data_IF_034042795523
#
_entry.id   IF_034042795523
#
_cell.length_a   1.000
_cell.length_b   1.000
_cell.length_c   1.000
_cell.angle_alpha   90.00
_cell.angle_beta   90.00
_cell.angle_gamma   90.00
#
_symmetry.space_group_name_H-M   'P 1'
#
loop_
_entity.id
_entity.type
_entity.pdbx_description
1 polymer ?
#
# COMPACT_ATOMS: atom_id res chain seq x y z
N UNK A 1 -20.83 -6.32 -15.60
CA UNK A 1 -20.05 -6.82 -15.98
C UNK A 1 -18.33 -6.55 -15.14
N UNK A 2 -17.59 -5.69 -14.73
CA UNK A 2 -16.69 -5.76 -13.87
C UNK A 2 -17.00 -6.17 -12.70
N UNK A 3 -18.25 -6.42 -11.94
CA UNK A 3 -18.54 -6.93 -10.69
C UNK A 3 -18.49 -8.79 -10.64
N UNK A 4 -19.41 -8.93 -12.42
CA UNK A 4 -19.19 -10.00 -12.68
C UNK A 4 -18.04 -11.12 -12.85
N UNK A 5 -16.91 -10.05 -13.12
CA UNK A 5 -15.63 -10.69 -13.61
C UNK A 5 -14.88 -10.99 -12.07
N UNK A 6 -15.15 -9.77 -11.11
CA UNK A 6 -14.28 -9.84 -10.39
C UNK A 6 -15.34 -11.59 -9.30
N UNK A 7 -16.20 -11.61 -9.53
CA UNK A 7 -16.94 -12.67 -9.23
C UNK A 7 -16.49 -13.96 -9.48
N UNK A 8 -16.23 -14.05 -11.15
CA UNK A 8 -15.80 -15.17 -11.73
C UNK A 8 -14.31 -15.23 -11.41
N UNK A 9 -13.40 -14.70 -11.21
CA UNK A 9 -12.09 -14.42 -10.03
C UNK A 9 -12.08 -14.85 -9.25
N UNK A 10 -13.23 -15.29 -8.15
CA UNK A 10 -14.14 -15.76 -6.90
C UNK A 10 -13.92 -17.05 -7.24
N UNK A 11 -14.89 -17.80 -8.03
CA UNK A 11 -14.60 -18.60 -8.43
C UNK A 11 -13.37 -19.40 -8.87
N UNK A 12 -12.52 -18.95 -9.81
CA UNK A 12 -11.19 -19.27 -9.97
C UNK A 12 -10.42 -19.20 -8.74
N UNK A 13 -10.67 -18.48 -8.04
CA UNK A 13 -9.64 -18.42 -6.85
C UNK A 13 -10.21 -19.37 -5.56
N UNK A 14 -11.56 -19.71 -5.72
CA UNK A 14 -11.68 -21.08 -4.60
C UNK A 14 -11.88 -22.36 -5.51
N UNK A 15 -11.16 -21.99 -6.48
CA UNK A 15 -10.88 -23.67 -7.12
C UNK A 15 -9.35 -23.94 -6.90
N UNK A 16 -8.61 -22.96 -6.93
CA UNK A 16 -7.22 -23.30 -6.06
C UNK A 16 -5.85 -23.40 -7.16
N UNK A 17 -6.34 -23.55 -8.43
CA UNK A 17 -5.76 -23.67 -9.14
C UNK A 17 -5.36 -22.79 -10.39
N UNK A 18 -5.15 -22.12 -9.98
CA UNK A 18 -4.65 -20.98 -11.82
C UNK A 18 -3.18 -21.59 -12.39
N UNK A 19 -3.78 -22.79 -12.96
CA UNK A 19 -2.67 -23.24 -13.98
C UNK A 19 -2.99 -22.63 -14.92
N UNK A 20 -1.91 -21.78 -15.12
CA UNK A 20 -1.29 -20.47 -16.55
C UNK A 20 -0.92 -21.45 -17.39
N UNK A 21 -1.76 -21.67 -18.78
CA UNK A 21 -0.23 -22.75 -19.37
C UNK A 21 0.55 -22.65 -19.32
N UNK A 22 1.35 -24.08 -18.74
CA UNK A 22 2.81 -23.97 -18.86
C UNK A 22 3.32 -24.35 -20.49
N UNK A 23 3.30 -23.68 -21.09
CA UNK A 23 4.15 -23.77 -22.56
C UNK A 23 5.38 -24.30 -21.63
N UNK A 24 5.35 -25.73 -22.35
CA UNK A 24 6.41 -26.96 -21.42
C UNK A 24 7.99 -26.16 -22.30
N UNK A 25 8.07 -25.58 -21.78
CA UNK A 25 10.07 -25.19 -21.29
C UNK A 25 10.56 -26.61 -20.51
N UNK A 26 10.55 -28.15 -20.82
CA UNK A 26 10.71 -28.54 -20.17
C UNK A 26 11.92 -28.67 -19.48
N UNK A 27 12.52 -27.59 -19.35
CA UNK A 27 13.95 -27.55 -18.72
C UNK A 27 14.09 -26.36 -17.72
N UNK A 28 12.76 -25.80 -17.73
CA UNK A 28 12.75 -24.67 -16.65
C UNK A 28 11.88 -25.14 -15.29
N UNK A 29 12.61 -26.19 -14.97
CA UNK A 29 12.14 -26.37 -13.82
C UNK A 29 12.47 -26.11 -12.10
N UNK A 30 11.68 -24.81 -11.85
CA UNK A 30 12.47 -23.90 -11.07
C UNK A 30 11.95 -24.53 -9.78
N UNK A 31 12.85 -25.15 -9.13
CA UNK A 31 12.57 -25.70 -7.76
C UNK A 31 12.74 -25.11 -6.60
N UNK A 32 12.48 -24.09 -6.63
CA UNK A 32 12.05 -23.26 -5.46
C UNK A 32 10.77 -22.69 -5.46
N UNK A 33 9.83 -24.01 -4.83
CA UNK A 33 8.37 -23.47 -4.33
C UNK A 33 8.77 -22.93 -3.05
N UNK A 34 8.27 -21.54 -2.82
CA UNK A 34 8.30 -21.02 -2.09
C UNK A 34 7.30 -21.40 -1.30
N UNK A 35 7.08 -21.43 0.59
CA UNK A 35 6.75 -21.82 1.44
C UNK A 35 4.95 -21.37 0.85
N UNK A 36 4.57 -21.94 -0.19
CA UNK A 36 2.90 -21.56 0.14
C UNK A 36 1.98 -22.73 1.38
N UNK A 37 2.16 -21.89 2.66
CA UNK A 37 0.95 -21.64 3.08
C UNK A 37 1.69 -20.39 4.75
N UNK A 38 1.14 -19.43 4.64
CA UNK A 38 -0.46 -20.05 5.82
C UNK A 38 -1.54 -19.63 5.12
N UNK A 39 -2.87 -20.29 6.16
CA UNK A 39 -4.21 -20.04 5.90
C UNK A 39 -4.61 -18.67 5.67
N UNK A 40 -3.56 -17.34 6.79
CA UNK A 40 -3.68 -16.60 6.65
C UNK A 40 -3.06 -15.32 5.38
N UNK A 41 -2.44 -15.93 4.36
CA UNK A 41 -2.08 -15.25 3.41
C UNK A 41 -3.73 -15.22 1.98
N UNK A 42 -4.51 -16.81 2.63
CA UNK A 42 -5.95 -16.43 1.58
C UNK A 42 -6.01 -15.66 2.16
N UNK A 43 -6.34 -15.74 3.77
CA UNK A 43 -7.16 -14.70 4.23
C UNK A 43 -7.04 -13.17 3.88
N UNK A 44 -5.55 -13.21 3.56
CA UNK A 44 -5.32 -11.77 2.97
C UNK A 44 -5.73 -11.37 1.62
N UNK A 45 -6.06 -12.70 0.85
CA UNK A 45 -6.48 -12.40 -0.66
C UNK A 45 -7.74 -11.96 -0.74
N UNK A 46 -8.61 -12.50 0.01
CA UNK A 46 -10.18 -12.04 0.30
C UNK A 46 -10.47 -11.19 1.05
N UNK A 47 -9.55 -10.11 2.05
CA UNK A 47 -9.75 -9.06 2.18
C UNK A 47 -9.25 -8.20 1.36
N UNK A 48 -8.07 -8.39 0.67
CA UNK A 48 -7.61 -7.36 -0.98
C UNK A 48 -8.89 -7.60 -1.42
N UNK A 49 -9.61 -8.72 -1.97
CA UNK A 49 -10.82 -8.81 -2.80
C UNK A 49 -11.64 -7.69 -2.34
N UNK A 50 -12.03 -8.42 -1.00
CA UNK A 50 -13.39 -7.45 -0.55
C UNK A 50 -13.02 -5.76 -0.91
N UNK A 51 -12.30 -5.13 -0.51
CA UNK A 51 -11.68 -3.89 -0.17
C UNK A 51 -11.52 -3.21 -1.83
N UNK A 52 -11.47 -4.42 -2.96
CA UNK A 52 -11.55 -3.82 -3.97
C UNK A 52 -12.94 -4.01 -4.32
N UNK A 53 -13.53 -4.86 -4.09
CA UNK A 53 -15.08 -4.14 -4.63
C UNK A 53 -15.64 -3.19 -4.12
N UNK A 54 -15.56 -3.37 -2.94
CA UNK A 54 -16.13 -2.02 -2.02
C UNK A 54 -15.60 -0.21 -2.88
N UNK A 55 -14.00 -0.30 -3.36
CA UNK A 55 -13.14 0.57 -4.07
C UNK A 55 -13.34 0.80 -5.30
N UNK A 56 -13.84 -0.10 -6.09
CA UNK A 56 -14.69 -0.35 -7.49
C UNK A 56 -16.21 0.36 -7.37
N UNK A 57 -16.55 0.36 -6.61
CA UNK A 57 -17.96 0.63 -6.17
C UNK A 57 -18.26 2.37 -6.13
N UNK A 58 -17.05 2.66 -5.05
CA UNK A 58 -17.09 3.78 -4.83
C UNK A 58 -16.04 4.46 -5.90
N UNK A 59 -15.52 3.98 -6.82
CA UNK A 59 -15.26 4.84 -7.85
C UNK A 59 -15.98 5.25 -8.99
N UNK A 60 -17.34 4.51 -9.21
CA UNK A 60 -18.54 4.74 -10.35
C UNK A 60 -18.89 6.03 -9.51
N UNK A 61 -19.05 6.32 -8.17
CA UNK A 61 -19.75 7.73 -7.77
C UNK A 61 -18.57 8.66 -7.94
N UNK A 62 -17.55 8.57 -7.19
CA UNK A 62 -16.23 9.43 -7.78
C UNK A 62 -16.21 10.04 -8.93
N UNK A 63 -16.13 8.71 -9.94
CA UNK A 63 -15.81 9.14 -11.14
C UNK A 63 -17.17 9.39 -12.17
N UNK A 64 -17.94 9.83 -11.60
CA UNK A 64 -19.17 9.33 -12.35
C UNK A 64 -20.03 10.29 -13.45
N UNK A 65 -18.93 11.80 -13.75
CA UNK A 65 -19.00 12.45 -14.47
C UNK A 65 -17.64 12.69 -15.21
N UNK A 66 -17.13 11.63 -15.80
CA UNK A 66 -15.96 11.12 -16.58
C UNK A 66 -16.40 10.53 -17.71
N UNK A 67 -15.83 11.08 -18.66
CA UNK A 67 -15.75 10.15 -19.47
C UNK A 67 -15.00 8.50 -20.03
N UNK A 68 -14.14 8.91 -19.50
CA UNK A 68 -12.91 7.88 -19.65
C UNK A 68 -13.69 6.53 -18.51
N UNK A 69 -14.06 6.77 -17.65
CA UNK A 69 -14.63 5.76 -16.33
C UNK A 69 -14.34 3.94 -16.94
N UNK A 70 -14.65 4.19 -18.57
CA UNK A 70 -14.81 2.33 -18.29
C UNK A 70 -13.27 1.85 -18.89
N UNK A 71 -12.26 2.67 -19.17
CA UNK A 71 -11.00 2.74 -19.29
C UNK A 71 -10.23 2.79 -17.87
N UNK A 72 -10.82 3.95 -16.63
CA UNK A 72 -10.37 3.47 -15.76
C UNK A 72 -10.70 2.33 -14.93
N UNK A 73 -11.60 1.72 -15.05
CA UNK A 73 -12.44 0.96 -14.28
C UNK A 73 -11.75 -0.98 -14.88
N UNK A 74 -11.41 -0.81 -16.33
CA UNK A 74 -10.51 -1.62 -16.63
C UNK A 74 -9.25 -2.19 -16.12
N UNK A 75 -8.29 -0.60 -15.77
CA UNK A 75 -7.11 -0.76 -15.56
C UNK A 75 -6.96 -1.12 -14.13
N UNK A 76 -8.07 -0.41 -13.32
CA UNK A 76 -8.33 -1.27 -12.09
C UNK A 76 -8.37 -2.63 -11.64
N UNK A 77 -8.92 -3.08 -12.60
CA UNK A 77 -9.37 -4.85 -12.85
C UNK A 77 -8.46 -5.45 -13.04
N UNK A 78 -7.53 -4.61 -13.84
CA UNK A 78 -5.91 -5.50 -14.27
C UNK A 78 -5.21 -5.32 -13.35
N UNK A 79 -4.82 -4.03 -12.24
CA UNK A 79 -4.07 -3.82 -11.36
C UNK A 79 -4.96 -5.08 -9.64
N UNK A 80 -5.91 -5.23 -9.85
CA UNK A 80 -6.48 -6.51 -9.02
C UNK A 80 -5.70 -7.58 -9.37
N UNK A 81 -6.00 -7.50 -10.62
CA UNK A 81 -5.62 -9.26 -10.99
C UNK A 81 -3.79 -9.80 -10.85
N UNK A 82 -3.31 -8.58 -11.29
CA UNK A 82 -2.10 -8.62 -10.83
C UNK A 82 -1.73 -8.77 -9.37
N UNK A 83 -2.39 -8.09 -8.52
CA UNK A 83 -1.90 -8.20 -6.85
C UNK A 83 -2.14 -10.29 -6.58
N UNK A 84 -3.58 -10.18 -7.49
CA UNK A 84 -4.05 -11.51 -6.97
C UNK A 84 -2.84 -12.48 -7.58
N UNK A 85 -2.05 -12.23 -8.85
CA UNK A 85 -1.08 -13.33 -9.26
C UNK A 85 0.09 -13.36 -8.46
N UNK A 86 0.14 -12.24 -7.87
CA UNK A 86 1.61 -11.87 -6.86
C UNK A 86 1.12 -12.32 -5.52
N UNK A 87 0.17 -12.42 -4.77
CA UNK A 87 -0.13 -13.09 -3.55
C UNK A 87 -0.44 -14.62 -3.54
N UNK A 88 -1.20 -15.24 -4.66
CA UNK A 88 -0.92 -16.86 -5.22
C UNK A 88 0.17 -17.02 -6.07
N UNK A 89 1.18 -16.65 -6.02
CA UNK A 89 2.09 -17.48 -7.16
C UNK A 89 2.59 -18.24 -6.32
N UNK A 90 3.33 -19.48 -6.28
CA UNK A 90 3.50 -20.46 -6.58
C UNK A 90 5.36 -20.66 -6.59
N UNK A 91 5.71 -19.98 -7.97
CA UNK A 91 6.60 -19.77 -8.49
C UNK A 91 7.38 -18.50 -8.54
N UNK A 92 8.66 -18.37 -8.71
CA UNK A 92 9.50 -17.14 -8.73
C UNK A 92 8.90 -16.49 -10.37
N UNK A 93 9.03 -16.98 -11.15
CA UNK A 93 8.56 -16.43 -12.71
C UNK A 93 7.01 -15.92 -12.35
N UNK A 94 6.11 -16.76 -11.60
CA UNK A 94 4.63 -16.19 -11.95
C UNK A 94 4.49 -15.07 -10.61
N UNK A 95 5.60 -14.74 -9.69
CA UNK A 95 5.75 -13.57 -8.42
C UNK A 95 6.19 -12.30 -10.00
N UNK A 96 7.49 -12.68 -10.70
CA UNK A 96 7.86 -11.48 -11.29
C UNK A 96 6.76 -11.08 -12.02
N UNK A 97 6.10 -12.30 -12.99
CA UNK A 97 5.03 -11.51 -13.86
C UNK A 97 3.77 -10.63 -12.97
N UNK A 98 3.19 -11.56 -12.36
CA UNK A 98 2.33 -10.39 -10.91
C UNK A 98 3.28 -9.17 -10.67
N UNK A 99 4.20 -9.25 -10.60
CA UNK A 99 5.00 -7.94 -9.76
C UNK A 99 5.27 -6.97 -10.76
N UNK A 100 5.51 -7.30 -11.78
CA UNK A 100 5.84 -6.72 -13.21
C UNK A 100 4.09 -5.95 -13.86
N UNK A 101 3.46 -6.72 -13.56
CA UNK A 101 1.93 -6.04 -13.44
C UNK A 101 1.75 -5.09 -13.06
N UNK A 102 1.42 -5.31 -11.81
CA UNK A 102 1.58 -4.11 -10.68
C UNK A 102 2.49 -3.16 -11.13
N UNK A 103 3.60 -3.02 -11.15
CA UNK A 103 4.75 -2.03 -11.63
C UNK A 103 3.85 -1.21 -12.97
N UNK A 104 3.12 -1.86 -13.93
CA UNK A 104 2.88 -0.78 -15.22
C UNK A 104 0.95 -0.51 -15.33
N UNK A 105 0.59 -1.30 -14.63
CA UNK A 105 -1.11 -0.91 -14.47
C UNK A 105 -0.64 0.30 -12.85
N UNK A 106 0.25 0.25 -12.09
CA UNK A 106 0.12 1.63 -11.42
C UNK A 106 1.04 2.65 -12.02
N UNK A 107 1.54 2.84 -12.67
CA UNK A 107 1.76 3.44 -13.52
C UNK A 107 0.65 4.42 -15.00
N UNK A 108 0.18 3.76 -15.24
CA UNK A 108 -0.91 3.95 -16.17
C UNK A 108 -2.07 4.57 -15.07
N UNK A 109 -2.51 4.27 -14.05
CA UNK A 109 -3.36 4.65 -13.05
C UNK A 109 -2.86 6.20 -12.23
N UNK A 110 -1.58 6.41 -12.33
CA UNK A 110 -1.26 7.83 -11.38
C UNK A 110 -1.39 8.49 -13.16
N UNK A 111 -0.57 7.94 -14.32
CA UNK A 111 -1.00 8.73 -15.48
C UNK A 111 -2.24 8.82 -15.71
N UNK A 112 -3.55 8.96 -14.85
CA UNK A 112 -4.95 9.02 -15.54
C UNK A 112 -5.20 10.30 -16.40
N UNK A 113 -4.89 11.45 -15.41
CA UNK A 113 -5.34 12.54 -16.00
C UNK A 113 -4.97 13.48 -16.89
N UNK A 114 -3.24 12.76 -17.36
CA UNK A 114 -2.86 13.21 -18.19
C UNK A 114 -2.44 14.87 -18.05
N UNK A 115 -2.23 15.12 -16.87
CA UNK A 115 -1.48 16.62 -16.78
C UNK A 115 0.14 16.41 -16.48
N UNK A 116 1.18 17.99 -17.21
CA UNK A 116 2.41 17.64 -16.58
C UNK A 116 2.73 17.39 -15.25
N UNK A 117 1.69 17.99 -14.28
CA UNK A 117 1.69 16.97 -12.67
C UNK A 117 1.91 15.64 -12.44
N UNK A 118 1.05 14.83 -13.51
CA UNK A 118 0.95 13.59 -12.94
C UNK A 118 1.68 12.97 -13.73
N UNK A 119 1.77 13.21 -14.92
CA UNK A 119 2.91 12.45 -15.41
C UNK A 119 4.43 12.55 -15.44
N UNK A 120 4.68 13.82 -14.89
CA UNK A 120 5.88 13.59 -14.19
C UNK A 120 6.20 12.90 -12.73
N UNK A 121 4.75 12.46 -12.16
CA UNK A 121 4.69 12.16 -10.96
C UNK A 121 4.63 10.06 -11.37
N UNK A 122 3.87 9.79 -12.33
CA UNK A 122 3.93 8.16 -12.98
C UNK A 122 5.69 8.01 -13.26
N UNK A 123 6.33 9.17 -13.97
CA UNK A 123 7.28 8.51 -14.57
C UNK A 123 8.76 8.80 -13.31
N UNK A 124 8.36 9.95 -12.68
CA UNK A 124 9.28 9.44 -11.63
C UNK A 124 8.92 8.30 -10.53
N UNK A 125 7.58 7.59 -10.27
CA UNK A 125 7.58 6.60 -9.89
C UNK A 125 7.44 5.17 -10.41
N UNK A 126 7.86 5.10 -11.32
CA UNK A 126 7.78 3.88 -12.72
C UNK A 126 9.36 3.61 -12.22
N UNK A 127 9.93 4.73 -12.77
CA UNK A 127 11.93 5.21 -12.79
C UNK A 127 11.96 4.41 -11.64
N UNK A 128 11.45 4.81 -9.85
CA UNK A 128 11.95 4.22 -8.62
C UNK A 128 11.82 3.01 -8.58
N UNK A 129 10.53 2.68 -9.03
CA UNK A 129 10.25 1.19 -8.71
C UNK A 129 10.80 0.33 -9.61
N UNK A 130 11.58 0.45 -10.99
CA UNK A 130 12.33 -0.21 -11.95
C UNK A 130 13.30 -0.43 -11.74
N UNK A 131 13.92 0.31 -10.35
CA UNK A 131 15.59 0.24 -9.73
C UNK A 131 15.61 -1.42 -9.06
N UNK A 132 14.25 -1.29 -8.30
CA UNK A 132 13.93 -2.49 -7.41
C UNK A 132 13.83 -3.98 -8.49
N UNK A 133 12.83 -3.49 -9.29
CA UNK A 133 12.12 -4.70 -10.39
C UNK A 133 13.86 -5.29 -11.12
N UNK A 134 14.70 -4.31 -11.57
CA UNK A 134 15.85 -5.14 -12.17
C UNK A 134 16.60 -6.07 -10.34
N UNK A 135 17.11 -5.35 -9.65
CA UNK A 135 17.48 -6.01 -8.75
C UNK A 135 16.54 -7.81 -8.09
N UNK A 136 15.57 -7.20 -8.32
CA UNK A 136 14.60 -8.57 -8.30
C UNK A 136 14.57 -9.96 -9.40
N UNK A 137 15.00 -8.93 -10.77
CA UNK A 137 15.43 -10.19 -11.97
C UNK A 137 16.39 -10.48 -11.55
N UNK A 138 17.73 -10.23 -11.68
CA UNK A 138 18.93 -10.92 -11.27
C UNK A 138 18.71 -11.80 -9.98
N UNK A 139 18.17 -11.40 -8.68
CA UNK A 139 18.03 -12.46 -7.93
C UNK A 139 17.37 -13.68 -8.37
N UNK A 140 16.34 -12.87 -8.77
CA UNK A 140 15.49 -14.44 -9.65
C UNK A 140 16.30 -15.34 -10.72
N UNK A 141 17.01 -14.60 -11.72
CA UNK A 141 18.01 -15.51 -12.02
C UNK A 141 18.87 -16.30 -12.04
N UNK A 142 19.50 -15.51 -10.73
CA UNK A 142 20.46 -16.42 -10.37
C UNK A 142 20.26 -18.16 -9.52
N UNK A 143 19.23 -17.51 -8.90
CA UNK A 143 18.14 -18.42 -8.11
C UNK A 143 17.94 -19.23 -9.06
N UNK A 144 17.73 -19.15 -10.04
CA UNK A 144 17.28 -20.13 -11.61
C UNK A 144 18.67 -21.08 -12.09
N UNK A 145 19.49 -20.11 -11.97
CA UNK A 145 20.93 -20.72 -12.50
C UNK A 145 21.72 -21.40 -11.76
N UNK A 146 21.22 -21.97 -10.69
CA UNK A 146 21.58 -22.97 -9.17
C UNK A 146 22.10 -24.44 -9.33
N UNK A 147 21.51 -24.80 -10.53
CA UNK A 147 21.64 -26.40 -10.81
C UNK A 147 23.48 -26.35 -11.43
N UNK A 148 24.04 -25.63 -12.06
CA UNK A 148 25.61 -26.08 -12.59
C UNK A 148 26.64 -24.95 -12.04
N UNK A 149 26.99 -23.99 -10.76
CA UNK A 149 27.90 -23.67 -10.29
C UNK A 149 28.10 -23.11 -8.82
N UNK A 150 28.72 -24.19 -8.32
CA UNK A 150 28.75 -24.56 -6.56
C UNK A 150 28.56 -23.44 -6.05
N UNK A 151 26.97 -22.99 -5.22
CA UNK A 151 26.58 -22.28 -4.01
C UNK A 151 27.06 -22.53 -3.06
N UNK A 152 27.68 -23.02 -2.96
CA UNK A 152 28.58 -23.23 -1.45
C UNK A 152 29.17 -22.10 -0.58
N UNK A 153 29.22 -21.23 -1.46
CA UNK A 153 29.82 -19.44 -0.64
C UNK A 153 28.66 -18.78 -0.12
N UNK A 154 28.56 -18.83 1.27
CA UNK A 154 27.71 -18.19 1.99
C UNK A 154 28.22 -16.60 1.83
N UNK A 155 28.51 -15.93 1.16
CA UNK A 155 28.66 -14.51 -0.15
C UNK A 155 28.29 -14.41 -0.76
N UNK A 156 27.60 -15.74 -1.95
CA UNK A 156 26.99 -15.29 -2.81
C UNK A 156 25.43 -15.26 -2.38
N UNK A 157 24.88 -16.13 -1.67
CA UNK A 157 23.48 -16.67 -0.98
C UNK A 157 23.19 -15.04 -0.25
N UNK A 158 24.43 -14.33 0.50
CA UNK A 158 23.76 -12.66 1.51
C UNK A 158 23.97 -11.82 0.69
N UNK A 159 24.12 -11.70 -0.77
CA UNK A 159 24.32 -10.86 -2.07
C UNK A 159 23.28 -11.29 -2.65
N UNK A 160 22.77 -12.14 -2.62
CA UNK A 160 21.19 -12.51 -3.10
C UNK A 160 20.08 -11.53 -2.55
N UNK A 161 20.07 -11.67 -1.79
CA UNK A 161 19.37 -11.69 -0.17
C UNK A 161 18.99 -10.00 -0.25
N UNK A 162 20.33 -9.24 -0.38
CA UNK A 162 20.40 -8.06 -0.49
C UNK A 162 19.85 -7.50 -1.51
N UNK A 163 19.68 -7.94 -3.02
CA UNK A 163 19.19 -7.80 -4.29
C UNK A 163 17.83 -7.70 -3.54
N UNK A 164 17.40 -8.65 -3.33
CA UNK A 164 15.53 -9.13 -3.06
C UNK A 164 15.13 -7.97 -1.92
N UNK A 165 16.19 -7.69 -0.78
CA UNK A 165 15.99 -6.28 -0.10
C UNK A 165 15.77 -5.28 -0.65
N UNK A 166 16.63 -5.28 -1.57
CA UNK A 166 16.59 -3.80 -2.50
C UNK A 166 15.23 -3.00 -3.53
N UNK A 167 14.71 -4.92 -3.84
CA UNK A 167 14.17 -4.62 -4.37
C UNK A 167 12.30 -4.89 -3.69
N UNK A 168 12.53 -4.59 -2.21
CA UNK A 168 11.41 -4.85 -1.26
C UNK A 168 11.59 -3.43 -0.59
N UNK A 169 12.42 -2.54 -0.71
CA UNK A 169 12.98 -1.50 0.00
C UNK A 169 11.73 -0.57 -1.29
N UNK A 170 12.41 -0.72 -2.41
CA UNK A 170 11.86 -0.01 -3.71
C UNK A 170 10.31 0.00 -3.34
N UNK A 171 9.37 -1.05 -3.67
CA UNK A 171 7.95 -1.13 -3.86
C UNK A 171 7.51 -0.70 -2.41
N UNK A 172 7.98 -1.01 -1.27
CA UNK A 172 7.43 -0.18 0.19
C UNK A 172 7.56 1.14 0.55
N UNK A 173 8.26 2.01 -0.13
CA UNK A 173 8.76 3.16 -0.01
C UNK A 173 9.38 2.99 1.06
N UNK A 174 10.64 2.56 1.51
CA UNK A 174 11.77 2.59 2.36
C UNK A 174 12.41 3.62 2.05
N UNK A 175 13.44 4.43 2.76
CA UNK A 175 14.49 4.84 2.43
C UNK A 175 15.67 3.68 1.79
N UNK A 176 16.58 4.40 1.04
CA UNK A 176 16.17 5.75 0.35
C UNK A 176 15.35 6.04 -0.57
N UNK A 177 14.64 5.13 -0.97
CA UNK A 177 13.86 4.79 -2.35
C UNK A 177 12.06 5.27 -1.73
N UNK A 178 12.08 6.21 -0.79
CA UNK A 178 10.36 6.69 -0.23
C UNK A 178 10.22 7.95 -0.96
N UNK A 179 10.66 8.89 -2.04
CA UNK A 179 9.91 9.45 -2.14
C UNK A 179 9.00 9.87 -3.40
N UNK A 180 8.44 8.66 -3.88
CA UNK A 180 7.71 8.18 -5.12
C UNK A 180 6.25 8.43 -4.47
N UNK A 181 6.38 7.49 -2.92
CA UNK A 181 4.72 7.18 -2.96
C UNK A 181 4.02 9.24 -2.60
N UNK A 182 4.39 9.88 -1.96
CA UNK A 182 3.61 11.16 -1.78
C UNK A 182 3.70 11.84 -3.41
N UNK A 183 4.77 11.33 -4.07
CA UNK A 183 4.46 12.19 -5.20
C UNK A 183 3.20 11.60 -6.05
N UNK A 184 2.88 10.47 -5.74
CA UNK A 184 2.54 9.27 -6.76
C UNK A 184 0.41 10.24 -5.84
N UNK A 185 0.42 11.01 -5.32
CA UNK A 185 -0.48 11.03 -5.17
C UNK A 185 -1.10 12.24 -5.65
N UNK A 186 -0.59 12.73 -7.07
CA UNK A 186 -1.22 13.16 -8.24
C UNK A 186 -2.76 11.88 -8.87
N UNK A 187 -2.48 11.24 -8.51
CA UNK A 187 -3.74 10.10 -8.75
C UNK A 187 -5.42 10.19 -7.94
N UNK A 188 -6.24 10.06 -8.63
CA UNK A 188 -7.16 9.70 -8.57
C UNK A 188 -7.69 9.49 -6.72
N UNK A 189 -8.92 9.69 -6.30
CA UNK A 189 -8.93 8.89 -4.68
C UNK A 189 -8.55 7.43 -5.07
N UNK A 190 -9.66 6.73 -5.70
CA UNK A 190 -9.77 5.57 -5.67
C UNK A 190 -8.88 4.80 -5.89
N UNK A 191 -7.79 5.54 -6.91
CA UNK A 191 -6.77 4.91 -7.16
C UNK A 191 -5.60 5.03 -5.79
N UNK A 192 -5.79 5.86 -5.21
CA UNK A 192 -4.33 5.94 -3.69
C UNK A 192 -5.28 5.15 -2.70
N UNK A 193 -6.79 5.04 -2.56
CA UNK A 193 -7.46 4.01 -1.44
C UNK A 193 -6.82 2.58 -2.33
N UNK A 194 -6.58 2.16 -3.21
CA UNK A 194 -6.37 0.71 -3.52
C UNK A 194 -5.04 0.51 -3.83
N UNK A 195 -3.80 1.13 -4.62
CA UNK A 195 -3.04 1.22 -5.21
C UNK A 195 -1.68 1.19 -3.71
N UNK A 196 -1.83 2.70 -3.53
CA UNK A 196 -0.65 3.29 -2.10
C UNK A 196 -1.54 2.76 -0.78
N UNK A 197 -2.79 2.33 0.00
CA UNK A 197 -2.84 1.70 0.92
C UNK A 197 -3.09 0.40 1.38
N UNK A 198 -3.34 -0.83 0.55
CA UNK A 198 -3.66 -2.11 0.71
C UNK A 198 -2.49 -2.94 -0.10
N UNK A 199 -2.33 -2.54 -1.06
CA UNK A 199 -1.63 -3.31 -2.47
C UNK A 199 -0.52 -2.97 -2.65
N UNK A 200 -0.05 -1.93 -3.25
CA UNK A 200 1.28 -1.68 -3.87
C UNK A 200 2.47 -1.69 -3.29
N UNK A 201 2.22 -1.25 -1.95
CA UNK A 201 3.45 -0.70 -1.03
C UNK A 201 3.57 -1.90 0.23
N UNK A 202 2.27 -3.04 0.10
CA UNK A 202 2.56 -4.38 0.99
C UNK A 202 3.04 -5.23 0.21
N UNK A 203 3.13 -5.67 -1.78
CA UNK A 203 3.86 -6.38 -2.13
C UNK A 203 5.00 -6.76 -1.76
N UNK A 204 6.13 -5.99 -1.31
CA UNK A 204 7.34 -5.91 -1.04
C UNK A 204 8.03 -6.34 0.31
N UNK A 205 6.44 -6.04 1.36
CA UNK A 205 6.86 -7.16 2.96
C UNK A 205 5.66 -8.47 2.74
N UNK A 206 4.76 -8.92 1.18
CA UNK A 206 4.82 -10.15 0.96
C UNK A 206 5.81 -10.74 0.48
N UNK A 207 6.67 -9.99 -0.53
CA UNK A 207 7.66 -10.65 -1.02
C UNK A 207 8.60 -11.02 -0.26
N UNK A 208 8.92 -10.45 1.00
CA UNK A 208 9.87 -11.18 2.18
C UNK A 208 9.36 -11.78 2.69
N UNK A 209 8.13 -12.08 2.79
CA UNK A 209 7.55 -13.20 3.71
C UNK A 209 7.72 -14.79 2.76
N UNK A 210 7.29 -14.56 1.36
CA UNK A 210 7.09 -15.67 0.63
C UNK A 210 8.63 -16.46 0.65
N UNK A 211 9.73 -15.44 0.08
CA UNK A 211 11.05 -16.26 0.66
C UNK A 211 11.37 -16.78 2.07
N UNK A 212 10.59 -16.65 2.61
CA UNK A 212 10.59 -17.85 4.19
C UNK A 212 11.50 -17.50 4.97
N UNK A 213 12.29 -18.49 5.38
CA UNK A 213 13.17 -18.47 6.66
C UNK A 213 14.68 -18.36 6.00
N UNK A 214 14.48 -18.19 4.54
CA UNK A 214 15.98 -18.15 3.82
C UNK A 214 16.53 -16.43 3.96
N UNK A 215 14.83 -15.60 4.55
CA UNK A 215 15.78 -14.72 4.51
C UNK A 215 16.61 -13.66 6.22
N UNK A 216 15.72 -14.94 6.70
CA UNK A 216 15.64 -14.48 8.15
C UNK A 216 16.86 -14.93 8.96
N UNK A 217 17.70 -15.67 8.38
CA UNK A 217 19.43 -16.25 8.40
C UNK A 217 20.43 -15.35 8.23
N UNK A 218 20.46 -14.31 8.01
CA UNK A 218 21.44 -13.29 7.74
C UNK A 218 20.79 -11.48 7.97
N UNK A 219 21.81 -11.64 8.60
CA UNK A 219 21.38 -9.76 8.77
C UNK A 219 20.68 -9.03 9.07
N UNK A 220 19.27 -9.12 9.63
CA UNK A 220 17.59 -8.29 9.17
C UNK A 220 17.93 -7.08 10.19
N UNK A 221 19.20 -6.55 10.62
CA UNK A 221 19.94 -5.44 11.18
C UNK A 221 19.26 -4.10 10.04
N UNK A 222 19.85 -4.51 8.80
CA UNK A 222 19.94 -3.48 7.91
C UNK A 222 18.56 -2.85 7.90
N UNK A 223 17.09 -4.44 7.37
CA UNK A 223 15.69 -3.92 7.46
C UNK A 223 15.04 -3.29 8.73
N UNK A 224 15.78 -3.61 9.65
CA UNK A 224 15.58 -2.95 11.49
C UNK A 224 15.69 -1.34 11.29
N UNK A 225 16.72 -0.47 11.02
CA UNK A 225 17.25 0.45 10.99
C UNK A 225 16.22 1.02 9.78
N UNK A 226 16.36 0.72 8.63
CA UNK A 226 15.53 0.93 7.26
C UNK A 226 14.36 1.25 8.09
N UNK A 227 13.64 0.41 8.23
CA UNK A 227 12.53 0.21 8.77
C UNK A 227 12.11 1.23 10.14
N UNK A 228 13.22 1.63 10.97
CA UNK A 228 13.03 2.65 12.14
C UNK A 228 13.06 4.10 11.60
N UNK A 229 14.07 4.62 11.02
CA UNK A 229 14.29 5.52 9.88
C UNK A 229 13.52 5.96 8.70
N UNK A 230 12.58 5.17 8.45
CA UNK A 230 11.70 5.44 7.19
C UNK A 230 10.31 6.05 8.18
N UNK A 231 10.24 5.31 9.27
CA UNK A 231 8.89 5.52 10.17
C UNK A 231 9.14 6.69 10.73
N UNK A 232 10.31 7.47 11.61
CA UNK A 232 10.43 8.50 12.02
C UNK A 232 10.11 10.12 10.57
N UNK A 233 11.36 9.73 9.60
CA UNK A 233 10.97 10.40 8.60
C UNK A 233 9.76 10.84 7.70
N UNK A 234 9.08 10.00 7.96
CA UNK A 234 7.12 9.57 7.17
C UNK A 234 6.46 10.44 8.62
N UNK A 235 6.49 9.94 9.81
CA UNK A 235 5.85 11.03 10.52
C UNK A 235 6.09 12.18 11.31
N UNK A 236 7.33 12.84 10.93
CA UNK A 236 7.86 14.14 11.24
C UNK A 236 7.77 14.60 9.74
N UNK A 237 7.18 14.10 8.62
CA UNK A 237 6.55 14.85 7.28
C UNK A 237 5.15 15.05 7.33
N UNK A 238 4.38 13.67 8.21
CA UNK A 238 3.46 13.90 8.39
C UNK A 238 2.67 15.31 9.17
N UNK A 239 3.68 15.57 10.22
CA UNK A 239 3.63 16.36 10.98
C UNK A 239 3.52 18.37 10.62
N UNK A 240 4.40 18.11 9.10
CA UNK A 240 4.69 19.57 8.92
C UNK A 240 3.92 19.43 7.35
N UNK A 241 3.26 18.55 6.40
CA UNK A 241 2.66 18.62 5.63
C UNK A 241 0.72 19.65 5.54
N UNK A 242 0.75 19.87 4.71
CA UNK A 242 -0.63 20.41 4.98
C UNK A 242 -1.70 20.07 3.52
N UNK A 243 -1.13 19.52 2.68
CA UNK A 243 -2.03 18.47 1.72
C UNK A 243 -2.91 17.12 2.06
N UNK A 244 -4.04 16.91 2.60
CA UNK A 244 -4.40 15.97 3.37
C UNK A 244 -3.72 14.44 2.53
N UNK A 245 -3.81 14.13 1.34
CA UNK A 245 -3.61 13.18 0.73
C UNK A 245 -2.26 12.54 0.97
N UNK A 246 -1.18 13.77 1.01
CA UNK A 246 0.02 13.20 1.09
C UNK A 246 -0.18 12.98 2.93
N UNK A 247 -0.74 13.95 3.86
CA UNK A 247 -0.77 13.54 5.18
C UNK A 247 -1.03 11.77 5.36
N UNK A 248 -1.59 11.33 4.54
CA UNK A 248 -1.98 10.24 4.17
C UNK A 248 -1.61 9.38 4.22
N UNK A 249 -0.58 9.49 3.07
CA UNK A 249 0.51 9.21 2.02
C UNK A 249 1.40 8.27 3.46
N UNK A 250 2.04 9.54 4.26
CA UNK A 250 3.03 9.60 4.74
C UNK A 250 2.85 8.95 6.17
N UNK A 251 1.40 8.41 6.19
CA UNK A 251 0.97 7.87 7.52
C UNK A 251 0.71 6.38 6.96
N UNK A 252 0.55 6.00 5.77
CA UNK A 252 0.81 4.45 5.29
C UNK A 252 2.42 4.51 5.09
N UNK A 253 2.98 5.15 4.78
CA UNK A 253 4.55 5.02 4.71
C UNK A 253 5.56 4.77 6.69
N UNK A 254 4.79 5.32 7.59
CA UNK A 254 5.03 4.96 8.91
C UNK A 254 4.97 3.48 9.19
N UNK A 255 3.47 3.46 9.07
CA UNK A 255 2.68 2.29 9.66
C UNK A 255 3.49 1.01 8.64
N UNK A 256 3.70 0.97 7.41
CA UNK A 256 4.42 0.30 6.32
C UNK A 256 6.04 0.01 7.06
N UNK A 257 6.77 0.89 7.04
CA UNK A 257 7.72 1.05 7.82
C UNK A 257 7.99 0.16 9.21
N UNK A 258 6.52 0.28 10.16
CA UNK A 258 6.62 -0.42 10.89
C UNK A 258 6.40 -2.10 10.81
N UNK A 259 5.31 -2.36 9.87
CA UNK A 259 5.56 -3.52 9.05
C UNK A 259 6.73 -4.49 8.56
N UNK A 260 7.79 -3.71 8.02
CA UNK A 260 8.79 -4.01 7.93
C UNK A 260 10.10 -4.37 9.01
N UNK A 261 9.69 -3.75 9.93
CA UNK A 261 10.32 -3.33 11.12
C UNK A 261 9.43 -4.81 12.11
N UNK A 262 8.62 -5.27 11.87
CA UNK A 262 8.35 -6.36 12.53
C UNK A 262 8.42 -7.78 11.79
N UNK A 263 9.02 -7.84 10.78
CA UNK A 263 9.50 -8.59 9.87
C UNK A 263 10.80 -8.99 9.96
N UNK A 264 11.62 -7.47 10.37
CA UNK A 264 13.02 -8.20 11.01
C UNK A 264 13.27 -8.79 12.33
N UNK A 265 12.01 -8.74 12.64
CA UNK A 265 12.24 -9.76 14.18
C UNK A 265 11.70 -11.08 14.05
N UNK A 266 10.98 -11.24 13.06
CA UNK A 266 10.96 -12.41 12.64
C UNK A 266 9.38 -12.98 12.90
N UNK A 267 7.92 -11.77 13.33
CA UNK A 267 6.59 -11.75 13.85
C UNK A 267 5.86 -11.70 12.92
N UNK A 268 6.24 -13.06 11.81
CA UNK A 268 5.32 -12.96 10.37
C UNK A 268 3.85 -13.19 10.63
N UNK A 269 3.29 -13.24 11.75
CA UNK A 269 1.88 -13.59 11.96
C UNK A 269 1.78 -12.11 12.56
N UNK A 270 2.30 -11.45 13.19
CA UNK A 270 1.73 -9.87 13.88
C UNK A 270 1.71 -9.12 12.27
N UNK A 271 2.79 -9.35 11.81
CA UNK A 271 2.87 -8.58 10.62
C UNK A 271 1.90 -8.56 9.97
N UNK A 272 1.05 -9.90 8.98
CA UNK A 272 0.22 -9.99 8.07
C UNK A 272 -1.31 -9.96 9.32
N UNK A 273 -1.06 -9.98 10.44
CA UNK A 273 -2.25 -9.28 10.78
C UNK A 273 -2.39 -7.85 10.84
N UNK A 274 -1.11 -7.01 11.20
CA UNK A 274 -1.24 -5.36 11.25
C UNK A 274 -1.16 -5.04 9.54
N UNK A 275 -1.17 -5.55 8.79
CA UNK A 275 -1.43 -5.12 7.16
C UNK A 275 -2.80 -5.32 6.96
N UNK A 276 -3.61 -6.53 7.46
CA UNK A 276 -5.10 -6.53 7.18
C UNK A 276 -5.76 -5.29 7.72
N UNK A 277 -5.56 -5.02 8.95
CA UNK A 277 -6.01 -3.93 10.12
C UNK A 277 -5.67 -2.71 9.15
N UNK A 278 -4.18 -2.42 8.81
CA UNK A 278 -3.96 -1.12 8.11
C UNK A 278 -4.59 -1.04 6.60
N UNK A 279 -4.72 -1.94 5.97
CA UNK A 279 -5.32 -2.15 4.48
C UNK A 279 -7.14 -1.88 4.76
N UNK A 280 -7.92 -2.22 5.75
CA UNK A 280 -9.04 -2.03 5.99
C UNK A 280 -9.40 -0.58 6.17
N UNK A 281 -8.43 -0.15 7.45
CA UNK A 281 -8.49 1.02 8.25
C UNK A 281 -8.20 2.14 6.86
N UNK A 282 -7.02 2.22 6.09
CA UNK A 282 -6.65 3.01 5.20
C UNK A 282 -7.58 3.63 3.89
N UNK A 283 -8.08 2.14 3.79
CA UNK A 283 -9.05 1.86 2.28
C UNK A 283 -10.20 3.13 2.83
N UNK A 284 -10.66 2.90 4.18
CA UNK A 284 -12.21 3.66 5.04
C UNK A 284 -11.46 5.36 4.66
N UNK A 285 -10.13 5.16 5.17
CA UNK A 285 -10.05 6.80 5.35
C UNK A 285 -9.88 7.13 3.43
N UNK A 286 -9.10 7.13 3.37
CA UNK A 286 -8.85 7.59 1.90
C UNK A 286 -10.45 7.89 1.20
N UNK A 287 -11.46 6.74 1.15
CA UNK A 287 -12.93 6.80 0.72
C UNK A 287 -13.42 8.07 1.15
N UNK A 288 -13.82 8.30 2.62
CA UNK A 288 -13.82 9.00 3.02
C UNK A 288 -13.95 10.34 2.83
N UNK A 289 -12.34 10.26 2.97
CA UNK A 289 -11.31 11.61 2.12
C UNK A 289 -11.74 11.90 1.16
N UNK A 290 -12.31 11.04 -0.01
CA UNK A 290 -12.80 11.14 -1.57
C UNK A 290 -13.70 11.85 -1.02
N UNK A 291 -15.19 11.88 -0.72
CA UNK A 291 -16.18 12.31 -0.34
C UNK A 291 -16.13 13.31 0.16
N UNK A 292 -15.26 14.01 0.83
CA UNK A 292 -14.62 15.89 1.75
C UNK A 292 -13.86 16.42 0.02
N UNK A 293 -13.79 15.74 -0.58
CA UNK A 293 -12.67 16.59 -1.71
C UNK A 293 -13.77 16.77 -2.73
N UNK A 294 -15.49 16.22 -3.11
CA UNK A 294 -15.81 16.38 -4.05
C UNK A 294 -16.51 17.43 -3.85
N UNK A 295 -16.92 17.25 -2.18
CA UNK A 295 -18.28 18.12 -1.82
C UNK A 295 -17.07 19.77 -1.08
N UNK A 296 -15.78 19.50 -1.14
CA UNK A 296 -15.18 20.98 -1.04
C UNK A 296 -14.49 21.99 -2.46
N UNK A 297 -15.33 20.85 -3.92
CA UNK A 297 -14.67 21.19 -5.40
C UNK A 297 -13.68 20.96 -5.50
N UNK A 298 -12.81 20.36 -5.07
CA UNK A 298 -11.32 19.81 -5.36
C UNK A 298 -10.52 20.35 -4.40
N UNK A 299 -10.38 21.09 -3.36
CA UNK A 299 -9.48 21.57 -2.43
C UNK A 299 -9.07 20.63 -1.42
N UNK A 300 -7.88 20.48 -1.32
CA UNK A 300 -6.99 19.27 -0.60
C UNK A 300 -6.54 19.77 0.69
N UNK A 301 -6.41 21.17 0.90
CA UNK A 301 -5.78 21.93 1.73
C UNK A 301 -6.60 21.52 3.39
N UNK A 302 -5.90 21.07 4.26
CA UNK A 302 -5.84 20.81 5.72
C UNK A 302 -6.57 21.59 6.26
N UNK A 303 -6.27 22.92 5.86
CA UNK A 303 -6.65 24.09 6.55
C UNK A 303 -8.01 24.61 6.64
N UNK A 304 -8.08 24.15 5.09
CA UNK A 304 -9.89 24.77 4.32
C UNK A 304 -10.96 23.55 4.67
N UNK A 305 -10.31 22.74 5.61
CA UNK A 305 -11.45 21.57 6.15
C UNK A 305 -12.56 22.15 6.51
N UNK A 306 -13.95 21.14 5.43
CA UNK A 306 -15.60 22.49 6.00
C UNK A 306 -16.27 20.96 6.52
N UNK A 307 -17.11 21.07 7.57
CA UNK A 307 -17.76 20.14 8.18
C UNK A 307 -19.17 20.71 7.87
N UNK A 308 -20.54 19.95 6.97
CA UNK A 308 -21.18 20.46 7.22
C UNK A 308 -22.22 19.34 8.12
N UNK A 309 -23.16 19.65 8.18
CA UNK A 309 -24.04 18.98 8.93
C UNK A 309 -24.54 17.39 8.25
N UNK A 310 -24.64 17.71 6.69
CA UNK A 310 -24.79 16.67 5.89
C UNK A 310 -23.69 15.49 5.65
N UNK A 311 -22.96 15.91 6.09
CA UNK A 311 -21.04 15.11 6.40
C UNK A 311 -21.00 14.58 7.64
N UNK A 312 -21.90 14.61 8.79
CA UNK A 312 -21.67 14.54 9.87
C UNK A 312 -21.06 12.98 10.16
N UNK A 313 -21.94 11.78 9.65
CA UNK A 313 -21.63 10.41 9.53
C UNK A 313 -20.09 9.96 9.06
N UNK A 314 -19.50 11.09 7.46
CA UNK A 314 -18.66 10.73 6.93
C UNK A 314 -17.59 11.60 8.22
N UNK A 315 -17.61 11.85 8.72
CA UNK A 315 -16.65 13.04 9.97
C UNK A 315 -16.91 11.52 10.79
N UNK A 316 -17.66 10.95 11.25
CA UNK A 316 -17.62 9.98 12.51
C UNK A 316 -16.90 8.55 12.10
N UNK A 317 -17.30 8.68 10.84
CA UNK A 317 -16.42 7.08 10.49
C UNK A 317 -15.44 8.05 9.87
N UNK A 318 -14.53 8.82 10.25
CA UNK A 318 -12.94 9.35 9.67
C UNK A 318 -12.59 9.37 11.04
N UNK A 319 -12.98 9.80 12.20
CA UNK A 319 -12.51 9.83 13.19
C UNK A 319 -12.73 8.73 14.10
N UNK A 320 -13.91 7.49 13.51
CA UNK A 320 -13.45 6.31 14.23
C UNK A 320 -12.15 5.70 13.87
N UNK A 321 -11.83 5.68 12.21
CA UNK A 321 -10.71 5.33 11.75
C UNK A 321 -9.28 5.91 12.30
N UNK A 322 -9.41 7.17 12.46
CA UNK A 322 -7.97 7.96 12.75
C UNK A 322 -7.86 7.14 14.75
N UNK A 323 -9.24 7.06 15.45
CA UNK A 323 -8.53 6.42 16.47
C UNK A 323 -8.08 4.63 16.83
N UNK A 324 -8.49 4.34 15.58
CA UNK A 324 -8.32 2.73 15.27
C UNK A 324 -7.01 2.65 14.61
N UNK A 325 -6.83 4.12 14.00
CA UNK A 325 -5.01 3.79 13.37
C UNK A 325 -4.24 4.49 15.15
N UNK A 326 -4.72 5.15 16.11
CA UNK A 326 -3.84 5.86 16.66
C UNK A 326 -3.43 4.94 17.73
N UNK A 327 -4.26 3.48 18.10
CA UNK A 327 -4.44 1.84 18.77
C UNK A 327 -5.13 2.52 19.83
N UNK A 328 -6.00 3.04 20.20
CA UNK A 328 -6.74 2.82 21.46
C UNK A 328 -7.16 1.22 21.98
N UNK A 329 -7.30 1.16 23.07
CA UNK A 329 -7.49 0.07 24.19
C UNK A 329 -8.80 -0.99 23.02
N UNK A 330 -8.59 -1.77 23.10
CA UNK A 330 -9.85 -2.85 22.11
C UNK A 330 -10.07 -2.48 20.48
N UNK A 331 -8.95 -1.95 20.07
CA UNK A 331 -9.08 -1.78 18.75
C UNK A 331 -8.11 -2.85 17.88
N UNK A 332 -8.15 -3.21 16.68
CA UNK A 332 -7.36 -4.34 16.22
C UNK A 332 -6.12 -3.79 16.10
N UNK A 333 -5.89 -2.61 15.98
CA UNK A 333 -4.82 -1.97 15.61
C UNK A 333 -3.49 -2.03 17.38
N UNK A 334 -4.45 -2.18 18.37
CA UNK A 334 -3.98 -2.08 19.83
C UNK A 334 -3.41 -3.01 19.68
N UNK A 335 -3.74 -4.19 19.37
CA UNK A 335 -3.50 -5.87 19.81
C UNK A 335 -2.50 -5.40 18.63
N UNK A 336 -1.96 -5.53 17.46
CA UNK A 336 -1.06 -5.32 16.33
C UNK A 336 0.28 -4.52 16.76
N UNK A 337 -0.36 -3.43 17.66
CA UNK A 337 1.18 -2.63 18.30
C UNK A 337 1.73 -2.68 19.54
N UNK A 338 1.01 -3.32 20.71
CA UNK A 338 1.37 -3.44 21.68
C UNK A 338 1.88 -4.90 21.87
N UNK A 339 1.64 -6.09 21.28
CA UNK A 339 2.30 -7.39 20.67
C UNK A 339 3.67 -7.30 20.06
N UNK A 340 3.57 -5.71 19.57
CA UNK A 340 5.09 -5.39 18.77
C UNK A 340 6.02 -5.06 19.74
N UNK A 341 5.23 -4.00 21.03
CA UNK A 341 6.02 -3.61 22.14
C UNK A 341 6.56 -4.56 22.78
N UNK A 342 5.29 -5.48 23.30
CA UNK A 342 6.16 -6.38 24.46
C UNK A 342 6.90 -7.64 24.19
N UNK A 343 6.99 -7.86 22.53
CA UNK A 343 8.18 -8.43 21.76
C UNK A 343 9.30 -7.40 22.17
N UNK A 344 9.76 -6.33 21.88
CA UNK A 344 10.87 -5.97 22.65
C UNK A 344 11.39 -5.61 23.76
N UNK A 345 10.49 -5.54 24.32
CA UNK A 345 10.66 -5.29 25.75
C UNK A 345 11.41 -6.85 26.50
N UNK A 346 12.06 -7.84 25.48
CA UNK A 346 12.70 -8.80 25.68
C UNK A 346 14.13 -8.40 25.57
N UNK A 347 14.03 -7.44 24.52
CA UNK A 347 15.36 -7.27 24.05
C UNK A 347 15.95 -5.03 24.22
N UNK A 348 16.31 -4.98 25.51
CA UNK A 348 16.72 -3.76 25.92
C UNK A 348 17.09 -2.66 24.54
N UNK A 349 17.83 -2.91 23.80
CA UNK A 349 18.85 -1.65 22.83
C UNK A 349 17.55 -1.30 22.01
N UNK A 350 16.66 -2.55 21.52
CA UNK A 350 15.90 -1.77 20.84
C UNK A 350 14.20 -1.35 20.97
N UNK A 351 14.19 -1.68 22.13
CA UNK A 351 12.87 -1.14 22.50
C UNK A 351 12.25 0.31 22.52
N UNK A 352 13.28 1.30 23.33
CA UNK A 352 13.38 2.87 22.84
C UNK A 352 13.09 3.03 21.67
N UNK A 353 13.45 2.44 20.18
CA UNK A 353 13.50 2.61 18.98
C UNK A 353 11.69 2.51 18.88
N UNK A 354 10.91 1.63 19.34
CA UNK A 354 9.67 1.06 18.98
C UNK A 354 8.99 2.06 19.37
N UNK A 355 8.84 2.23 20.78
CA UNK A 355 8.16 2.74 21.64
C UNK A 355 8.35 4.45 20.85
N UNK A 356 9.34 5.24 20.06
CA UNK A 356 9.24 6.60 19.37
C UNK A 356 8.55 6.54 18.14
N UNK A 357 8.40 5.19 17.90
CA UNK A 357 7.41 5.22 16.66
C UNK A 357 6.10 5.00 16.79
N UNK A 358 5.97 4.45 17.67
CA UNK A 358 4.46 4.20 18.01
C UNK A 358 3.69 5.72 18.35
N UNK A 359 4.62 6.17 19.57
CA UNK A 359 4.09 7.59 19.82
C UNK A 359 4.16 8.59 18.95
N UNK A 360 5.04 8.84 17.75
CA UNK A 360 5.39 8.89 16.58
C UNK A 360 3.70 9.09 15.84
N UNK A 361 3.54 7.85 15.71
CA UNK A 361 2.12 7.35 15.11
C UNK A 361 1.21 7.67 15.57
N UNK A 362 0.95 7.93 16.82
CA UNK A 362 -0.24 8.67 18.03
C UNK A 362 -0.30 10.27 18.01
N UNK A 363 1.04 10.85 17.68
CA UNK A 363 1.00 11.91 18.00
C UNK A 363 0.43 12.53 16.37
N UNK A 364 0.56 12.39 14.94
CA UNK A 364 0.20 12.73 13.89
C UNK A 364 -1.17 12.13 13.41
N UNK A 365 -2.05 11.58 14.09
CA UNK A 365 -3.13 11.02 14.13
C UNK A 365 -3.83 12.07 14.56
N UNK A 366 -3.69 12.32 16.52
CA UNK A 366 -4.24 13.34 17.05
C UNK A 366 -3.69 14.10 16.25
N UNK A 367 -3.35 14.88 15.79
CA UNK A 367 -2.83 16.11 14.48
C UNK A 367 -4.07 16.18 13.42
N UNK A 368 -4.32 15.25 12.63
CA UNK A 368 -5.47 14.65 11.91
C UNK A 368 -6.62 15.08 12.53
N UNK A 369 -6.65 14.47 13.46
CA UNK A 369 -8.13 14.40 14.44
C UNK A 369 -8.71 16.23 14.72
N UNK A 370 -7.57 16.79 15.29
CA UNK A 370 -7.33 18.26 15.78
C UNK A 370 -8.04 19.25 14.56
N UNK A 371 -7.36 18.31 13.65
CA UNK A 371 -7.38 19.03 12.08
C UNK A 371 -8.96 19.29 11.26
N UNK A 372 -9.56 18.14 11.76
CA UNK A 372 -11.06 17.89 10.84
C UNK A 372 -12.56 18.60 12.36
N UNK A 373 -11.66 18.25 13.78
CA UNK A 373 -12.83 19.02 14.44
C UNK A 373 -12.88 20.77 14.43
N UNK A 374 -11.62 21.34 14.19
CA UNK A 374 -11.65 22.76 14.33
C UNK A 374 -11.97 23.25 13.15
N UNK A 375 -12.12 22.95 11.97
CA UNK A 375 -12.37 23.52 11.05
C UNK A 375 -14.01 23.73 11.18
N UNK A 376 -15.10 23.27 12.01
CA UNK A 376 -15.97 23.61 11.98
C UNK A 376 -16.65 25.50 12.38
N UNK A 377 -15.23 26.09 12.28
CA UNK A 377 -15.53 27.33 12.74
C UNK A 377 -15.07 28.52 12.01
N UNK A 378 -14.74 28.08 10.51
CA UNK A 378 -14.32 29.17 9.74
C UNK A 378 -14.71 29.09 8.39
N UNK A 379 -16.07 28.82 7.62
CA UNK A 379 -16.75 29.41 6.24
C UNK A 379 -17.69 29.48 6.51
N UNK A 380 -17.49 31.34 6.01
CA UNK A 380 -18.92 31.76 5.72
C UNK A 380 -19.39 31.80 4.45
N UNK A 381 -21.03 31.53 4.81
CA UNK A 381 -21.57 30.81 3.67
C UNK A 381 -21.79 31.69 2.29
N UNK A 382 -21.06 32.46 2.09
CA UNK A 382 -21.39 33.08 0.81
C UNK A 382 -20.71 32.29 -0.48
N UNK A 383 -20.27 30.95 -0.21
CA UNK A 383 -20.14 30.68 -2.10
C UNK A 383 -20.97 29.21 -1.82
N UNK A 384 -22.04 29.27 -1.40
CA UNK A 384 -23.07 28.15 -1.45
C UNK A 384 -24.01 28.15 -2.66
N UNK A 385 -24.30 29.56 -3.24
CA UNK A 385 -24.72 29.94 -4.54
C UNK A 385 -24.28 29.91 -5.79
N UNK A 386 -23.43 28.92 -6.44
CA UNK A 386 -23.03 28.77 -7.20
C UNK A 386 -23.43 27.01 -7.57
N UNK A 387 -24.14 26.34 -7.37
CA UNK A 387 -24.72 25.55 -8.37
C UNK A 387 -25.29 26.13 -9.73
N UNK A 388 -24.28 26.99 -10.28
CA UNK A 388 -25.54 26.82 -11.94
C UNK A 388 -24.55 25.73 -12.81
N UNK A 389 -25.72 25.01 -13.42
CA UNK A 389 -25.75 23.77 -14.17
C UNK A 389 -24.27 23.83 -14.91
N UNK A 390 -23.22 23.02 -14.11
CA UNK A 390 -22.18 22.42 -14.83
C UNK A 390 -22.04 22.29 -16.15
N UNK A 391 -22.00 22.75 -17.04
CA UNK A 391 -21.55 22.09 -18.21
C UNK A 391 -20.67 21.45 -18.41
N UNK A 392 -20.01 20.09 -18.74
CA UNK A 392 -19.03 19.43 -18.57
C UNK A 392 -17.33 19.90 -18.67
N UNK A 393 -17.28 20.69 -19.14
CA UNK A 393 -15.80 21.39 -20.40
C UNK A 393 -15.01 22.29 -19.24
N UNK A 394 -15.28 22.41 -17.83
CA UNK A 394 -14.58 23.70 -17.57
C UNK A 394 -14.01 22.89 -15.97
N UNK A 395 -13.46 21.83 -16.09
CA UNK A 395 -12.46 21.14 -14.59
C UNK A 395 -11.48 20.78 -15.59
N UNK A 396 -10.20 21.53 -16.24
CA UNK A 396 -9.01 21.62 -16.60
C UNK A 396 -8.14 21.77 -15.15
N UNK A 397 -7.77 20.10 -14.27
CA UNK A 397 -7.06 20.04 -13.78
C UNK A 397 -5.26 20.74 -13.98
#
# INVERSE_FOLDING_TARGET
>A
MTLLVLMLLMLILYNGKIKMLIMSFSQFTTFLSMDNSPSLMKYFCCVVFCLSVFIMYFSFFYMSTDIFLPRFLLLMTCFILSMIIVNNSASCWTMWLGWEGLGITSFLLIMYYNNWKSTNSAMTTILMNRLGDFCLMISLLSFTQNFSWSLNSTYTITFLILLVMFATISKSAQLPLMSWLPIAMAAPTPVSSLVHSSTLVVAGSILCLKFGWSFFTYNMLWLSITGYLTSLYASIMAFLELDMKKILAYSTMSQIALVMFMLSCNLKSLMLMHIINHALIKALLFMNFGVYIINMFGNQDSRNFYMSNSMLWITLSMIICLLTMCGITFTSSYYSKEYSLLFYMKEDSILMLVNLMIFMSFAYSVRIIYLIILCNKSFNPKYTSFWPNLTPNSFLF
#
